data_IF_907226625927
#
_entry.id   IF_907226625927
#
_cell.length_a   1.000
_cell.length_b   1.000
_cell.length_c   1.000
_cell.angle_alpha   90.00
_cell.angle_beta   90.00
_cell.angle_gamma   90.00
#
_symmetry.space_group_name_H-M   'P 1'
#
loop_
_entity.id
_entity.type
_entity.pdbx_description
1 polymer ?
#
# COMPACT_ATOMS: atom_id res chain seq x y z
N UNK A 1 -2.31 0.44 -26.18
CA UNK A 1 -2.68 -1.18 -25.54
C UNK A 1 -1.63 -1.20 -24.82
N UNK A 2 -1.46 -2.49 -23.76
CA UNK A 2 -0.30 -2.67 -22.83
C UNK A 2 1.30 -1.93 -22.82
N UNK A 3 1.42 -2.62 -24.28
CA UNK A 3 2.56 -2.47 -24.56
C UNK A 3 3.12 -0.67 -24.37
N UNK A 4 1.91 0.04 -25.12
CA UNK A 4 2.16 1.88 -24.93
C UNK A 4 2.58 1.85 -23.70
N UNK A 5 1.76 1.39 -22.59
CA UNK A 5 1.78 1.84 -21.29
C UNK A 5 2.96 0.98 -20.42
N UNK A 6 3.71 0.63 -21.18
CA UNK A 6 4.95 0.00 -20.29
C UNK A 6 6.14 0.84 -21.00
N UNK A 7 6.21 1.71 -21.67
CA UNK A 7 6.99 2.64 -22.44
C UNK A 7 6.85 4.04 -21.21
N UNK A 8 6.02 3.92 -20.43
CA UNK A 8 5.35 5.16 -19.56
C UNK A 8 7.26 5.13 -18.21
N UNK A 9 7.50 6.46 -18.14
CA UNK A 9 8.22 6.61 -17.05
C UNK A 9 8.07 6.00 -15.62
N UNK A 10 8.82 5.09 -15.20
CA UNK A 10 8.69 4.28 -13.99
C UNK A 10 7.36 3.34 -13.92
N UNK A 11 6.82 2.63 -15.24
CA UNK A 11 6.10 1.85 -15.44
C UNK A 11 6.91 0.27 -15.58
N UNK A 12 6.55 -0.34 -15.19
CA UNK A 12 7.60 -1.63 -15.61
C UNK A 12 6.43 -2.51 -16.64
N UNK A 13 7.21 -3.61 -17.19
CA UNK A 13 6.22 -4.33 -18.44
C UNK A 13 5.39 -5.42 -17.61
N UNK A 14 5.98 -5.89 -16.40
CA UNK A 14 5.28 -7.05 -16.29
C UNK A 14 4.15 -6.61 -15.06
N UNK A 15 3.45 -5.54 -14.63
CA UNK A 15 3.05 -3.92 -14.08
C UNK A 15 2.25 -3.01 -14.95
N UNK A 16 2.63 -3.27 -16.11
CA UNK A 16 1.79 -2.53 -17.16
C UNK A 16 0.19 -3.29 -17.08
N UNK A 17 0.07 -3.96 -17.46
CA UNK A 17 -1.69 -4.88 -17.65
C UNK A 17 -2.44 -3.84 -16.41
N UNK A 18 -1.75 -4.22 -14.88
CA UNK A 18 -3.01 -3.83 -14.09
C UNK A 18 -3.00 -2.33 -13.68
N UNK A 19 -1.89 -1.12 -14.41
CA UNK A 19 -1.80 0.00 -14.03
C UNK A 19 -2.99 0.62 -14.69
N UNK A 20 -4.14 0.19 -15.05
CA UNK A 20 -5.34 1.30 -15.65
C UNK A 20 -6.21 0.34 -14.72
N UNK A 21 -6.49 -1.17 -13.92
CA UNK A 21 -7.35 -1.34 -12.83
C UNK A 21 -6.82 -0.49 -11.91
N UNK A 22 -5.74 -0.27 -11.29
CA UNK A 22 -5.06 -0.03 -10.40
C UNK A 22 -5.69 2.01 -10.10
N UNK A 23 -5.92 2.55 -11.25
CA UNK A 23 -6.34 3.90 -11.43
C UNK A 23 -7.39 4.01 -11.39
N UNK A 24 -8.18 3.07 -11.86
CA UNK A 24 -9.72 3.35 -11.31
C UNK A 24 -10.42 3.12 -10.00
N UNK A 25 -9.57 1.98 -9.81
CA UNK A 25 -10.04 2.00 -7.78
C UNK A 25 -9.59 3.25 -7.45
N UNK A 26 -8.57 3.86 -7.46
CA UNK A 26 -7.35 5.00 -7.21
C UNK A 26 -8.49 6.29 -7.27
N UNK A 27 -9.04 6.42 -8.28
CA UNK A 27 -10.10 7.75 -8.72
C UNK A 27 -11.30 7.58 -7.97
N UNK A 28 -11.93 6.36 -8.01
CA UNK A 28 -12.99 6.29 -7.09
C UNK A 28 -13.08 6.34 -5.91
N UNK A 29 -11.97 5.47 -5.43
CA UNK A 29 -12.04 6.06 -3.67
C UNK A 29 -11.52 7.60 -3.68
N UNK A 30 -10.89 8.34 -4.14
CA UNK A 30 -10.77 10.28 -4.58
C UNK A 30 -12.24 10.86 -4.60
N UNK A 31 -13.13 10.12 -5.41
CA UNK A 31 -14.39 10.36 -5.35
C UNK A 31 -15.54 10.04 -4.09
N UNK A 32 -14.92 8.90 -3.61
CA UNK A 32 -16.13 8.47 -2.20
C UNK A 32 -15.20 9.49 -1.02
N UNK A 33 -14.19 10.23 -1.00
CA UNK A 33 -13.93 10.89 -0.52
C UNK A 33 -14.47 12.34 -0.09
N UNK A 34 -13.66 12.82 1.09
CA UNK A 34 -14.36 14.27 1.25
C UNK A 34 -13.04 15.33 1.05
N UNK A 35 -11.86 14.54 1.58
CA UNK A 35 -10.35 14.95 1.10
C UNK A 35 -10.19 15.50 -0.53
N UNK A 36 -9.32 16.65 -0.77
CA UNK A 36 -9.20 17.33 -1.94
C UNK A 36 -8.08 16.71 -2.52
N UNK A 37 -6.87 15.95 -1.55
CA UNK A 37 -5.55 15.59 -1.81
C UNK A 37 -5.21 14.13 -1.69
N UNK A 38 -4.39 13.42 -1.74
CA UNK A 38 -3.68 12.34 -1.50
C UNK A 38 -2.30 12.52 -0.97
N UNK A 39 -1.37 11.81 -0.07
CA UNK A 39 0.10 11.82 -0.34
C UNK A 39 0.05 10.42 -0.62
N UNK A 40 1.18 10.12 -0.87
CA UNK A 40 1.43 8.54 -1.20
C UNK A 40 2.49 8.41 -0.45
N UNK A 41 1.78 7.55 0.97
CA UNK A 41 2.83 7.07 1.94
C UNK A 41 3.81 5.77 1.11
N UNK A 42 5.10 6.30 1.76
CA UNK A 42 6.03 5.69 1.66
C UNK A 42 6.47 4.01 2.09
N UNK A 43 5.33 4.01 3.00
CA UNK A 43 4.96 2.29 3.68
C UNK A 43 4.02 1.53 3.59
N UNK A 44 4.16 0.29 3.19
CA UNK A 44 2.80 -0.47 3.07
C UNK A 44 2.75 -1.47 4.27
N UNK A 45 2.00 -2.53 3.91
CA UNK A 45 1.45 -3.47 5.11
C UNK A 45 2.75 -3.97 5.35
N UNK A 46 3.89 -4.73 4.98
CA UNK A 46 5.01 -4.94 4.95
C UNK A 46 5.82 -4.39 6.17
N UNK A 47 5.89 -3.08 5.88
CA UNK A 47 6.56 -2.16 7.47
C UNK A 47 5.58 -2.30 7.98
N UNK A 48 4.68 -2.31 8.20
CA UNK A 48 3.23 -2.05 9.11
C UNK A 48 3.64 -3.07 10.05
N UNK A 49 3.71 -4.55 9.58
CA UNK A 49 4.06 -5.72 10.13
C UNK A 49 5.50 -5.88 10.86
N UNK A 50 6.31 -5.21 10.39
CA UNK A 50 7.74 -4.73 10.82
C UNK A 50 7.43 -4.73 12.45
N UNK A 51 6.68 -3.25 12.00
CA UNK A 51 6.81 -2.53 13.42
C UNK A 51 5.82 -2.85 14.53
N UNK A 52 5.15 -3.33 13.95
CA UNK A 52 4.51 -4.07 15.07
C UNK A 52 5.00 -5.13 15.34
N UNK A 53 5.88 -5.99 15.02
CA UNK A 53 6.80 -6.82 15.50
C UNK A 53 7.93 -6.57 16.90
N UNK A 54 7.80 -5.24 16.38
CA UNK A 54 8.98 -4.31 17.10
C UNK A 54 8.37 -3.73 18.37
N UNK A 55 7.16 -3.46 18.09
CA UNK A 55 6.75 -2.70 18.98
C UNK A 55 6.58 -3.54 20.52
N UNK A 56 6.78 -3.40 21.46
CA UNK A 56 6.84 -3.72 23.06
C UNK A 56 5.62 -3.73 23.79
N UNK A 57 5.11 -2.59 23.41
CA UNK A 57 3.26 -2.41 23.96
C UNK A 57 2.60 -2.91 23.48
N UNK A 58 2.61 -3.49 22.02
CA UNK A 58 1.66 -3.96 21.34
C UNK A 58 1.86 -5.63 21.47
N UNK A 59 2.86 -6.58 22.61
CA UNK A 59 2.79 -7.72 22.33
C UNK A 59 2.47 -7.75 23.87
N UNK A 60 0.94 -6.88 24.57
CA UNK A 60 1.02 -6.91 25.91
C UNK A 60 0.18 -8.31 26.34
N UNK A 61 -0.13 -9.48 25.28
CA UNK A 61 -0.22 -10.50 25.76
C UNK A 61 0.50 -11.85 25.73
N UNK A 62 1.71 -12.03 25.47
CA UNK A 62 2.89 -12.78 25.88
C UNK A 62 3.81 -13.20 26.31
N UNK A 63 3.95 -12.14 27.26
CA UNK A 63 5.13 -12.08 28.72
C UNK A 63 3.84 -11.68 29.85
N UNK A 64 3.60 -12.69 30.41
CA UNK A 64 2.55 -12.73 31.36
C UNK A 64 2.00 -14.26 32.13
N UNK A 65 3.02 -15.29 31.45
CA UNK A 65 2.39 -16.66 31.91
C UNK A 65 3.59 -17.91 31.97
N UNK A 66 4.96 -17.69 32.62
CA UNK A 66 5.15 -18.89 33.42
C UNK A 66 7.23 -18.48 33.80
N UNK A 67 6.81 -18.08 35.18
CA UNK A 67 8.13 -18.15 36.34
C UNK A 67 8.90 -17.08 36.01
#
# INVERSE_FOLDING_TARGET
MTADRAELERVSADRSPQRVAGALVAEASMRASTTKSFEICPWALKEGLMLRKLDPETDGDLVGSSR
#
